data_IF_558741158250
#
_entry.id   IF_558741158250
#
_cell.length_a   1.000
_cell.length_b   1.000
_cell.length_c   1.000
_cell.angle_alpha   90.00
_cell.angle_beta   90.00
_cell.angle_gamma   90.00
#
_symmetry.space_group_name_H-M   'P 1'
#
loop_
_entity.id
_entity.type
_entity.pdbx_description
1 polymer ?
#
# COMPACT_ATOMS: atom_id res chain seq x y z
N UNK A 1 -24.54 -1.61 41.52
CA UNK A 1 -25.54 -3.10 42.08
C UNK A 1 -25.53 -3.30 40.45
N UNK A 2 -25.41 -4.87 40.50
CA UNK A 2 -25.09 -6.03 41.36
C UNK A 2 -24.32 -6.83 41.01
N UNK A 3 -23.36 -6.88 41.70
CA UNK A 3 -22.20 -8.54 41.62
C UNK A 3 -23.08 -9.57 41.53
N UNK A 4 -22.65 -10.63 40.73
CA UNK A 4 -22.88 -11.98 40.95
C UNK A 4 -21.81 -12.59 40.19
N UNK A 5 -21.20 -14.05 41.39
CA UNK A 5 -19.91 -14.35 41.48
C UNK A 5 -19.50 -15.71 40.83
N UNK A 6 -18.42 -15.89 39.94
CA UNK A 6 -18.09 -17.14 39.47
C UNK A 6 -17.92 -18.24 40.22
N UNK A 7 -18.43 -19.24 39.99
CA UNK A 7 -18.41 -20.55 40.87
C UNK A 7 -17.27 -21.71 40.18
N UNK A 8 -16.11 -21.69 40.99
CA UNK A 8 -15.15 -22.76 40.91
C UNK A 8 -16.24 -24.18 40.92
N UNK A 9 -15.63 -24.97 40.35
CA UNK A 9 -15.97 -26.28 40.18
C UNK A 9 -14.73 -27.25 40.64
N UNK A 10 -14.96 -28.28 41.80
CA UNK A 10 -14.27 -29.06 42.21
C UNK A 10 -13.64 -30.10 41.85
N UNK A 11 -12.66 -30.36 41.32
CA UNK A 11 -11.65 -31.83 41.23
C UNK A 11 -12.80 -33.04 41.84
N UNK A 12 -12.40 -33.78 41.61
CA UNK A 12 -12.86 -35.29 42.04
C UNK A 12 -11.89 -36.23 41.91
N UNK A 13 -11.20 -36.28 42.72
CA UNK A 13 -9.91 -37.96 42.59
C UNK A 13 -10.94 -38.88 42.94
N UNK A 14 -10.32 -40.09 41.92
CA UNK A 14 -10.41 -41.11 42.11
C UNK A 14 -9.40 -41.73 41.54
N UNK A 15 -9.46 -42.66 42.95
CA UNK A 15 -8.58 -43.75 43.33
C UNK A 15 -8.46 -45.34 42.40
N UNK A 16 -7.55 -45.40 41.87
CA UNK A 16 -7.28 -46.30 40.72
C UNK A 16 -7.02 -48.11 41.08
N UNK A 17 -7.21 -49.22 41.22
CA UNK A 17 -6.50 -50.04 41.67
C UNK A 17 -5.88 -50.71 40.74
N UNK A 18 -4.71 -51.52 41.72
CA UNK A 18 -3.57 -51.80 40.54
C UNK A 18 -3.92 -53.60 40.57
N UNK A 19 -4.31 -53.84 39.09
CA UNK A 19 -4.28 -54.86 38.82
C UNK A 19 -2.63 -55.03 37.42
N UNK A 20 -1.86 -55.76 37.88
CA UNK A 20 -0.84 -56.39 37.37
C UNK A 20 -1.08 -57.14 35.96
N UNK A 21 -0.57 -56.73 34.59
CA UNK A 21 -0.63 -56.84 33.39
C UNK A 21 0.70 -56.50 32.12
N UNK A 22 1.04 -57.79 31.66
CA UNK A 22 2.60 -57.75 31.02
C UNK A 22 2.61 -57.07 29.86
N UNK A 23 3.43 -56.11 30.24
CA UNK A 23 3.66 -54.85 29.13
C UNK A 23 4.59 -55.86 28.17
N UNK A 24 3.66 -56.24 27.19
CA UNK A 24 4.60 -56.52 25.47
C UNK A 24 4.56 -54.76 25.43
N UNK A 25 5.55 -54.44 25.15
CA UNK A 25 6.98 -53.71 24.31
C UNK A 25 5.85 -53.49 22.98
N UNK A 26 5.35 -52.43 22.83
CA UNK A 26 4.79 -52.07 21.42
C UNK A 26 6.12 -51.13 20.65
N UNK A 27 6.87 -51.48 19.55
CA UNK A 27 7.32 -50.92 19.12
C UNK A 27 6.81 -49.28 18.78
N UNK A 28 7.97 -48.15 19.75
CA UNK A 28 7.73 -46.61 19.82
C UNK A 28 7.52 -46.45 18.00
N UNK A 29 6.19 -45.92 17.64
CA UNK A 29 6.79 -45.19 16.24
C UNK A 29 7.18 -43.93 16.31
N UNK A 30 7.72 -43.83 16.14
CA UNK A 30 8.62 -42.35 15.93
C UNK A 30 8.36 -41.71 14.90
N UNK A 31 7.14 -40.87 15.21
CA UNK A 31 6.26 -40.14 14.74
C UNK A 31 7.73 -38.81 13.79
N UNK A 32 8.13 -39.45 12.82
CA UNK A 32 9.09 -38.37 11.81
C UNK A 32 8.64 -37.35 12.17
N UNK A 33 9.26 -36.30 12.82
CA UNK A 33 9.09 -34.85 12.65
C UNK A 33 8.40 -34.40 11.20
N UNK A 34 7.40 -33.46 11.18
CA UNK A 34 7.55 -33.27 9.56
C UNK A 34 8.70 -32.18 9.09
N UNK A 35 9.04 -33.20 8.01
CA UNK A 35 10.60 -32.53 7.09
C UNK A 35 10.48 -31.15 7.11
N UNK A 36 11.65 -30.08 7.97
CA UNK A 36 11.12 -28.45 7.40
C UNK A 36 10.83 -28.17 6.05
N UNK A 37 10.12 -27.26 5.92
CA UNK A 37 10.21 -27.36 4.26
C UNK A 37 11.30 -26.21 3.80
N UNK A 38 11.92 -26.87 2.19
CA UNK A 38 12.43 -25.10 1.73
C UNK A 38 11.40 -24.04 1.35
N UNK A 39 12.28 -22.69 1.65
CA UNK A 39 11.45 -21.79 1.68
C UNK A 39 12.34 -20.90 1.40
N UNK A 40 12.11 -19.45 0.08
CA UNK A 40 13.00 -18.61 -0.17
C UNK A 40 12.02 -17.30 0.81
N UNK A 41 12.73 -16.76 1.78
CA UNK A 41 12.34 -15.97 2.53
C UNK A 41 13.13 -14.34 2.54
N UNK A 42 14.06 -14.52 1.11
CA UNK A 42 14.39 -13.08 0.52
C UNK A 42 14.90 -13.47 -0.52
N UNK A 43 14.01 -12.49 -1.67
CA UNK A 43 13.04 -11.77 -1.68
C UNK A 43 12.05 -12.16 -1.39
N UNK A 44 10.94 -11.44 -0.79
CA UNK A 44 9.58 -12.03 -0.62
C UNK A 44 9.10 -11.79 -2.05
N UNK A 45 7.72 -13.15 -1.92
CA UNK A 45 7.37 -12.76 -3.20
C UNK A 45 6.53 -11.43 -3.71
N UNK A 46 6.46 -10.76 -4.79
CA UNK A 46 5.58 -9.63 -5.26
C UNK A 46 6.51 -8.43 -4.99
N UNK A 47 7.96 -8.94 -4.16
CA UNK A 47 9.01 -7.66 -3.78
C UNK A 47 9.41 -6.74 -5.32
N UNK A 48 9.22 -4.97 -4.73
CA UNK A 48 9.85 -5.01 -5.77
C UNK A 48 11.11 -3.75 -5.59
N UNK A 49 11.68 -4.44 -6.27
CA UNK A 49 13.49 -4.42 -6.33
C UNK A 49 14.31 -3.30 -6.68
N UNK A 50 15.35 -2.57 -6.39
CA UNK A 50 15.45 -1.72 -7.21
C UNK A 50 17.36 -1.55 -6.84
N UNK A 51 17.88 -0.37 -7.53
CA UNK A 51 19.34 -0.29 -7.14
C UNK A 51 19.82 -0.18 -5.53
N UNK A 52 19.14 -0.27 -4.79
CA UNK A 52 19.35 0.09 -3.56
C UNK A 52 18.80 -1.58 -2.64
N UNK A 53 18.83 -1.95 -3.51
CA UNK A 53 18.63 -3.95 -3.01
C UNK A 53 19.14 -4.72 -3.27
N UNK A 54 20.28 -4.19 -4.13
CA UNK A 54 21.56 -5.10 -4.73
C UNK A 54 22.33 -4.33 -5.51
N UNK A 55 23.42 -5.27 -5.92
CA UNK A 55 24.53 -4.10 -6.82
C UNK A 55 24.14 -4.60 -7.97
N UNK A 56 24.14 -3.11 -8.53
CA UNK A 56 23.94 -3.18 -10.47
C UNK A 56 25.35 -3.28 -11.31
N UNK A 57 25.32 -4.26 -11.72
CA UNK A 57 25.87 -4.64 -12.99
C UNK A 57 25.82 -4.52 -14.43
N UNK A 58 26.86 -4.86 -15.18
CA UNK A 58 26.47 -5.12 -16.47
C UNK A 58 25.32 -5.60 -17.25
N UNK A 59 25.07 -7.20 -16.35
CA UNK A 59 23.62 -7.40 -16.94
C UNK A 59 22.45 -7.58 -16.36
N UNK A 60 22.58 -6.90 -15.29
CA UNK A 60 20.99 -6.50 -14.39
C UNK A 60 21.83 -6.04 -13.00
N UNK A 61 20.84 -6.39 -12.26
CA UNK A 61 20.76 -5.91 -10.53
C UNK A 61 21.01 -7.32 -9.90
N UNK A 62 22.26 -7.49 -9.73
CA UNK A 62 23.12 -8.86 -8.56
C UNK A 62 22.57 -8.16 -7.17
N UNK A 63 21.61 -10.04 -6.72
CA UNK A 63 20.69 -9.39 -5.61
C UNK A 63 21.00 -11.04 -4.45
N UNK A 64 21.13 -11.10 -3.45
CA UNK A 64 21.21 -11.88 -2.59
C UNK A 64 20.11 -12.73 -2.65
N UNK A 65 19.34 -14.12 -2.52
CA UNK A 65 18.44 -14.82 -2.37
C UNK A 65 19.04 -15.62 -0.85
N UNK A 66 17.85 -16.04 0.18
CA UNK A 66 18.31 -16.40 1.45
C UNK A 66 17.04 -17.08 1.87
N UNK A 67 17.23 -18.08 1.92
CA UNK A 67 16.10 -19.01 2.82
C UNK A 67 16.29 -20.42 3.72
N UNK A 68 15.42 -21.12 3.78
CA UNK A 68 15.46 -22.32 4.62
C UNK A 68 15.30 -23.34 3.81
N UNK A 69 16.17 -24.82 3.87
CA UNK A 69 15.77 -26.12 3.55
C UNK A 69 16.04 -27.14 4.74
N UNK A 70 15.57 -28.67 4.44
CA UNK A 70 16.20 -29.48 5.35
C UNK A 70 18.04 -29.44 5.47
N UNK A 71 18.36 -29.58 6.87
CA UNK A 71 19.81 -29.53 7.02
C UNK A 71 20.84 -30.18 6.41
N UNK A 72 20.95 -31.19 5.84
CA UNK A 72 21.19 -32.31 4.70
C UNK A 72 21.15 -31.98 3.41
N UNK A 73 19.73 -31.51 2.56
CA UNK A 73 19.58 -31.14 2.02
C UNK A 73 20.50 -30.32 0.94
N UNK A 74 21.49 -30.45 -0.35
CA UNK A 74 21.69 -29.71 -1.47
C UNK A 74 20.53 -28.56 -1.93
N UNK A 75 21.43 -27.38 -2.00
CA UNK A 75 19.83 -26.71 -2.17
C UNK A 75 20.73 -25.91 -3.46
N UNK A 76 19.68 -25.68 -4.79
CA UNK A 76 20.24 -24.88 -5.96
C UNK A 76 18.88 -23.60 -5.65
N UNK A 77 19.42 -22.37 -6.52
CA UNK A 77 18.99 -21.35 -6.78
C UNK A 77 18.86 -21.19 -8.42
N UNK A 78 18.10 -21.24 -9.03
CA UNK A 78 17.86 -21.23 -10.42
C UNK A 78 18.86 -22.16 -10.94
N UNK A 79 18.77 -23.10 -10.32
CA UNK A 79 20.23 -24.24 -10.60
C UNK A 79 21.59 -23.87 -10.55
N UNK A 80 22.06 -22.58 -9.54
CA UNK A 80 23.28 -22.61 -9.02
C UNK A 80 23.29 -23.06 -7.59
N UNK A 81 24.36 -23.70 -7.30
CA UNK A 81 24.34 -24.07 -5.92
C UNK A 81 24.42 -22.88 -4.90
N UNK A 82 23.33 -23.17 -4.09
CA UNK A 82 23.23 -22.04 -2.48
C UNK A 82 24.44 -22.62 -1.32
N UNK A 83 25.25 -21.54 -1.04
CA UNK A 83 26.31 -21.38 -0.28
C UNK A 83 25.23 -22.06 1.78
N UNK A 84 25.19 -23.01 2.13
CA UNK A 84 25.01 -23.38 3.08
C UNK A 84 24.95 -22.81 5.03
N UNK A 85 24.34 -23.07 5.23
CA UNK A 85 25.20 -22.61 6.93
C UNK A 85 23.57 -23.49 8.23
N UNK A 86 23.58 -24.51 8.53
CA UNK A 86 22.70 -25.42 9.11
C UNK A 86 21.62 -25.23 8.22
N UNK A 87 20.34 -24.91 8.49
CA UNK A 87 19.20 -24.91 7.58
C UNK A 87 19.17 -24.06 6.77
N UNK A 88 19.57 -22.66 6.79
CA UNK A 88 20.00 -21.43 6.23
C UNK A 88 20.48 -21.99 4.26
N UNK A 89 19.93 -21.03 3.80
CA UNK A 89 20.84 -21.14 2.40
C UNK A 89 20.97 -19.62 1.95
N UNK A 90 22.16 -19.28 1.47
CA UNK A 90 22.36 -18.02 0.72
C UNK A 90 22.43 -18.50 -0.34
N UNK A 91 22.40 -17.38 -2.01
CA UNK A 91 22.51 -17.62 -2.91
C UNK A 91 22.46 -16.30 -3.99
N UNK A 92 23.51 -15.91 -4.73
CA UNK A 92 23.55 -14.76 -5.03
C UNK A 92 22.67 -14.78 -6.84
N UNK A 93 21.88 -14.19 -7.19
CA UNK A 93 21.30 -14.50 -8.78
C UNK A 93 21.22 -12.67 -9.21
N UNK A 94 21.41 -12.21 -10.27
CA UNK A 94 21.50 -11.69 -11.04
C UNK A 94 19.98 -11.42 -11.68
N UNK A 95 19.27 -10.29 -11.69
CA UNK A 95 17.69 -10.22 -12.51
C UNK A 95 17.92 -9.50 -13.44
N UNK A 96 17.69 -9.59 -14.50
CA UNK A 96 17.88 -9.51 -16.28
C UNK A 96 16.83 -8.77 -16.97
N UNK A 97 15.37 -9.70 -16.59
CA UNK A 97 14.40 -8.81 -16.75
C UNK A 97 13.67 -8.35 -15.79
N UNK A 98 12.75 -7.19 -16.05
CA UNK A 98 11.52 -6.56 -15.32
C UNK A 98 11.04 -7.57 -14.08
N UNK A 99 10.38 -9.05 -14.89
CA UNK A 99 10.14 -9.95 -13.84
C UNK A 99 10.64 -11.25 -13.80
N UNK A 100 11.15 -11.47 -12.70
CA UNK A 100 11.99 -12.71 -12.75
C UNK A 100 11.24 -13.72 -11.60
N UNK A 101 10.94 -14.84 -11.95
CA UNK A 101 10.86 -16.50 -10.97
C UNK A 101 12.80 -16.70 -10.48
N UNK A 102 11.85 -16.69 -8.98
CA UNK A 102 13.49 -17.44 -8.47
C UNK A 102 12.75 -18.30 -7.84
N UNK A 103 13.93 -19.72 -7.72
CA UNK A 103 13.37 -20.92 -7.87
C UNK A 103 14.20 -22.28 -6.71
N UNK A 104 14.10 -22.03 -5.65
CA UNK A 104 14.75 -22.75 -4.78
C UNK A 104 14.10 -23.92 -5.03
N UNK A 105 15.37 -25.02 -5.01
CA UNK A 105 15.17 -26.65 -5.25
C UNK A 105 16.68 -27.51 -4.06
N UNK A 106 15.67 -27.96 -3.04
CA UNK A 106 16.47 -28.90 -2.05
C UNK A 106 15.99 -30.48 -2.70
N UNK A 107 17.10 -30.58 -2.30
CA UNK A 107 17.70 -31.93 -2.78
C UNK A 107 17.79 -33.26 -1.60
N UNK A 108 17.21 -34.31 -0.80
CA UNK A 108 18.00 -34.67 -0.11
C UNK A 108 17.52 -36.23 0.30
N UNK A 109 17.59 -36.70 1.30
CA UNK A 109 17.04 -38.02 1.59
C UNK A 109 15.36 -38.34 1.79
N UNK A 110 14.95 -37.07 1.99
CA UNK A 110 13.24 -36.58 1.99
C UNK A 110 13.43 -36.26 0.55
N UNK A 111 13.84 -36.63 -0.09
CA UNK A 111 12.92 -36.25 -1.62
C UNK A 111 13.13 -35.22 -2.67
N UNK A 112 12.83 -34.53 -3.67
CA UNK A 112 13.07 -33.46 -3.91
C UNK A 112 11.79 -32.24 -3.65
N UNK A 113 12.34 -30.93 -3.09
CA UNK A 113 11.36 -30.05 -2.84
C UNK A 113 11.70 -28.98 -3.40
N UNK A 114 10.49 -28.12 -3.97
CA UNK A 114 10.73 -26.48 -4.25
C UNK A 114 10.10 -25.62 -4.01
N UNK A 115 10.55 -24.66 -3.95
CA UNK A 115 9.58 -23.13 -3.38
C UNK A 115 10.07 -21.84 -4.67
N UNK A 116 8.70 -21.30 -5.02
CA UNK A 116 9.32 -20.61 -6.17
C UNK A 116 8.49 -18.83 -5.12
N UNK A 117 9.59 -17.91 -5.92
CA UNK A 117 8.39 -16.44 -5.62
C UNK A 117 8.99 -15.59 -6.94
N UNK A 118 8.31 -14.73 -6.90
CA UNK A 118 8.42 -14.14 -8.32
C UNK A 118 8.88 -12.41 -7.70
N UNK A 119 9.35 -11.70 -8.38
CA UNK A 119 9.85 -10.73 -8.15
C UNK A 119 9.84 -9.50 -9.28
N UNK A 120 9.37 -8.22 -8.70
CA UNK A 120 9.59 -6.99 -10.17
C UNK A 120 11.24 -6.17 -10.05
N UNK A 121 11.61 -5.90 -10.64
CA UNK A 121 12.76 -5.21 -11.01
C UNK A 121 12.51 -3.60 -11.77
N UNK A 122 12.75 -2.72 -10.77
CA UNK A 122 12.21 -1.49 -11.01
C UNK A 122 13.06 -0.81 -11.32
N UNK A 123 13.83 -1.20 -12.74
CA UNK A 123 15.27 -1.34 -12.94
C UNK A 123 15.45 0.86 -13.71
N UNK A 124 14.04 1.63 -13.85
CA UNK A 124 14.79 2.89 -13.78
C UNK A 124 14.15 3.71 -12.38
N UNK A 125 14.69 2.97 -11.51
CA UNK A 125 14.06 3.57 -10.28
C UNK A 125 15.19 5.06 -9.84
N UNK A 126 14.31 5.94 -9.64
CA UNK A 126 14.52 7.19 -8.99
C UNK A 126 13.97 7.44 -7.69
N UNK A 127 14.34 8.50 -6.83
CA UNK A 127 13.84 8.92 -5.75
C UNK A 127 12.72 9.66 -6.05
N UNK A 128 11.20 9.41 -6.03
CA UNK A 128 10.41 9.89 -6.18
C UNK A 128 8.90 10.27 -4.92
N UNK A 129 8.40 10.94 -5.01
CA UNK A 129 6.69 11.12 -4.54
C UNK A 129 6.00 10.81 -4.89
N UNK A 130 4.56 10.93 -4.30
CA UNK A 130 3.04 11.27 -4.52
C UNK A 130 2.86 12.74 -3.56
N UNK A 131 1.67 13.06 -3.88
CA UNK A 131 0.90 13.78 -2.82
C UNK A 131 -0.49 13.56 -3.06
N UNK A 132 -1.13 12.86 -1.96
CA UNK A 132 -2.41 12.75 -2.08
C UNK A 132 -3.39 13.35 -1.10
N UNK A 133 -4.29 13.44 -1.44
CA UNK A 133 -5.24 14.52 -0.48
C UNK A 133 -6.21 13.46 -0.37
N UNK A 134 -7.00 13.26 0.65
CA UNK A 134 -8.52 12.46 0.30
C UNK A 134 -9.72 12.88 1.17
N UNK A 135 -10.84 12.53 0.94
CA UNK A 135 -12.15 13.17 1.30
C UNK A 135 -12.42 13.96 1.07
N UNK A 136 -12.25 14.86 -0.26
CA UNK A 136 -12.56 16.20 -1.05
C UNK A 136 -13.64 15.79 -1.41
N UNK A 137 -14.51 16.95 -0.46
CA UNK A 137 -15.81 17.33 -1.04
C UNK A 137 -16.32 18.54 -0.99
N UNK A 138 -15.55 19.35 0.34
CA UNK A 138 -15.89 20.68 0.79
C UNK A 138 -15.36 21.48 -0.17
N UNK A 139 -14.34 21.68 -0.70
CA UNK A 139 -14.03 22.38 -1.70
C UNK A 139 -14.67 22.43 -3.16
N UNK A 140 -15.16 21.26 -3.54
CA UNK A 140 -16.24 21.40 -4.33
C UNK A 140 -17.86 21.74 -4.19
N UNK A 141 -18.39 21.41 -3.42
CA UNK A 141 -19.48 22.40 -2.71
C UNK A 141 -19.37 23.98 -2.58
N UNK A 142 -18.09 24.09 -2.10
CA UNK A 142 -18.27 25.59 -1.75
C UNK A 142 -17.42 26.67 -2.71
N UNK A 143 -17.07 26.05 -3.92
CA UNK A 143 -17.01 26.40 -5.68
C UNK A 143 -18.78 26.43 -6.21
N UNK A 144 -18.91 25.75 -5.95
CA UNK A 144 -20.10 25.36 -6.51
C UNK A 144 -21.44 26.34 -5.69
N UNK A 145 -21.70 26.88 -4.36
CA UNK A 145 -22.55 27.70 -4.10
C UNK A 145 -21.87 29.19 -4.15
N UNK A 146 -20.50 28.90 -3.86
CA UNK A 146 -20.09 30.74 -4.13
C UNK A 146 -20.16 31.00 -5.78
N UNK A 147 -20.00 30.06 -6.55
CA UNK A 147 -19.62 30.40 -8.07
C UNK A 147 -18.70 31.56 -8.13
N UNK A 148 -17.58 31.11 -7.94
CA UNK A 148 -16.27 32.11 -8.20
C UNK A 148 -16.04 32.29 -9.42
N UNK A 149 -15.25 32.98 -10.23
CA UNK A 149 -15.17 33.50 -11.11
C UNK A 149 -13.49 32.40 -11.47
N UNK A 150 -13.11 32.37 -10.79
CA UNK A 150 -11.79 31.27 -11.00
C UNK A 150 -12.23 30.10 -9.81
N UNK A 151 -11.35 28.85 -10.41
CA UNK A 151 -10.99 27.95 -9.49
C UNK A 151 -10.81 28.14 -8.71
N UNK A 152 -9.30 29.05 -8.74
CA UNK A 152 -8.34 29.16 -7.63
C UNK A 152 -8.83 30.94 -6.93
N UNK A 153 -10.11 30.97 -6.83
CA UNK A 153 -10.76 31.98 -5.78
C UNK A 153 -11.00 31.08 -4.75
N UNK A 154 -11.25 30.17 -4.77
CA UNK A 154 -10.81 28.64 -3.34
C UNK A 154 -10.31 28.50 -2.96
N UNK A 155 -9.60 28.88 -2.01
CA UNK A 155 -8.61 28.93 -0.74
C UNK A 155 -7.88 28.01 -0.97
N UNK A 156 -8.74 26.87 -0.90
CA UNK A 156 -8.18 25.60 -0.78
C UNK A 156 -7.48 25.15 -2.46
N UNK A 157 -7.81 25.31 -3.02
CA UNK A 157 -6.99 24.87 -4.60
C UNK A 157 -6.18 26.14 -4.89
N UNK A 158 -6.12 27.21 -4.49
CA UNK A 158 -5.26 28.61 -4.74
C UNK A 158 -4.28 28.13 -4.00
N UNK A 159 -3.88 27.39 -2.39
CA UNK A 159 -3.11 26.65 -1.84
C UNK A 159 -2.25 25.58 -2.47
N UNK A 160 -2.84 24.82 -3.13
CA UNK A 160 -2.24 23.97 -3.93
C UNK A 160 -1.53 24.44 -4.92
N UNK A 161 -2.08 25.52 -5.66
CA UNK A 161 -1.67 26.43 -7.08
C UNK A 161 -0.48 26.83 -6.62
N UNK A 162 -0.38 27.58 -5.22
CA UNK A 162 1.05 28.03 -4.65
C UNK A 162 1.98 27.13 -4.47
N UNK A 163 1.83 25.98 -4.04
CA UNK A 163 2.51 24.73 -3.42
C UNK A 163 3.03 24.31 -5.02
N UNK A 164 1.91 24.00 -6.39
CA UNK A 164 3.06 23.81 -7.48
C UNK A 164 3.77 24.66 -7.77
N UNK A 165 3.37 25.64 -8.17
CA UNK A 165 4.32 27.01 -8.64
C UNK A 165 5.72 27.38 -7.47
N UNK A 166 5.43 26.74 -6.31
CA UNK A 166 7.00 27.06 -5.88
C UNK A 166 7.68 25.77 -5.60
N UNK A 167 7.31 24.53 -5.70
CA UNK A 167 8.38 23.17 -5.75
C UNK A 167 7.84 22.32 -7.40
N UNK A 168 6.73 22.93 -7.99
CA UNK A 168 6.56 21.76 -8.97
C UNK A 168 5.95 20.92 -8.43
N UNK A 169 5.46 20.41 -7.55
CA UNK A 169 4.39 19.46 -6.70
C UNK A 169 2.89 19.15 -7.73
N UNK A 170 3.05 17.40 -7.40
CA UNK A 170 1.73 17.33 -8.41
C UNK A 170 0.30 17.03 -7.30
N UNK A 171 -0.31 17.00 -7.70
CA UNK A 171 -2.00 16.43 -6.74
C UNK A 171 -2.53 15.82 -7.17
N UNK A 172 -3.18 14.75 -6.20
CA UNK A 172 -4.34 14.03 -6.86
C UNK A 172 -5.35 13.92 -5.12
N UNK A 173 -6.23 14.65 -6.04
CA UNK A 173 -7.82 14.63 -4.98
C UNK A 173 -8.53 13.52 -5.28
N UNK A 174 -8.69 12.98 -4.31
CA UNK A 174 -9.45 11.34 -4.11
C UNK A 174 -11.03 12.50 -3.77
N UNK A 175 -11.89 12.43 -4.48
CA UNK A 175 -13.56 12.79 -4.15
C UNK A 175 -14.21 11.91 -3.89
N UNK A 176 -15.62 12.29 -3.53
CA UNK A 176 -16.57 11.96 -2.81
C UNK A 176 -18.10 11.90 -4.46
N UNK A 177 -18.81 11.27 -4.16
CA UNK A 177 -19.64 11.46 -5.63
C UNK A 177 -20.82 12.29 -4.96
N UNK A 178 -21.08 12.18 -3.25
CA UNK A 178 -21.94 12.79 -2.47
C UNK A 178 -21.38 13.36 -1.08
N UNK A 179 -22.28 14.07 -0.38
CA UNK A 179 -21.61 14.75 0.95
C UNK A 179 -23.30 14.73 1.91
N UNK A 180 -22.35 15.26 2.91
CA UNK A 180 -23.19 14.40 4.14
C UNK A 180 -24.61 15.60 4.51
N UNK A 181 -23.87 16.90 3.65
CA UNK A 181 -25.46 18.35 3.74
C UNK A 181 -26.27 17.99 2.01
N UNK A 182 -25.96 16.97 1.74
CA UNK A 182 -26.92 16.73 -0.04
C UNK A 182 -26.46 17.26 -0.74
N UNK A 183 -25.26 17.88 -0.77
CA UNK A 183 -23.96 17.91 -2.26
C UNK A 183 -23.86 16.57 -3.02
N UNK A 184 -24.31 17.32 -4.16
CA UNK A 184 -23.95 15.54 -5.32
C UNK A 184 -23.35 16.40 -6.49
N UNK A 185 -22.16 15.43 -6.87
CA UNK A 185 -21.06 15.86 -8.11
C UNK A 185 -22.14 16.61 -9.33
N UNK A 186 -23.07 15.96 -9.30
CA UNK A 186 -23.97 16.56 -11.00
C UNK A 186 -24.19 17.92 -10.68
N UNK A 187 -24.41 18.62 -9.27
CA UNK A 187 -24.65 19.74 -9.07
C UNK A 187 -23.23 20.52 -9.25
N UNK A 188 -22.19 19.97 -9.78
CA UNK A 188 -20.95 20.87 -9.81
C UNK A 188 -20.81 21.33 -11.50
N UNK A 189 -20.72 22.72 -11.65
CA UNK A 189 -20.89 23.48 -12.92
C UNK A 189 -19.49 23.23 -13.88
N UNK A 190 -19.89 23.06 -14.76
CA UNK A 190 -19.26 22.60 -15.82
C UNK A 190 -17.71 23.56 -16.45
N UNK A 191 -18.33 25.00 -16.36
CA UNK A 191 -17.51 26.21 -16.44
C UNK A 191 -16.35 26.46 -16.45
N UNK A 192 -16.06 25.61 -15.50
CA UNK A 192 -14.09 25.77 -15.21
C UNK A 192 -13.38 24.47 -15.82
N UNK A 193 -13.88 23.83 -16.86
CA UNK A 193 -13.53 22.71 -17.74
C UNK A 193 -12.66 22.94 -18.00
N UNK A 194 -11.92 24.23 -18.79
CA UNK A 194 -10.98 25.03 -19.50
C UNK A 194 -9.88 24.83 -18.20
N UNK A 195 -10.33 25.38 -17.00
CA UNK A 195 -9.05 25.74 -15.97
C UNK A 195 -8.55 24.33 -15.29
N UNK A 196 -9.78 23.16 -14.94
CA UNK A 196 -9.00 21.93 -15.03
C UNK A 196 -8.38 21.35 -15.90
N UNK A 197 -8.30 21.46 -17.10
CA UNK A 197 -7.79 20.82 -18.17
C UNK A 197 -6.20 21.82 -18.67
N UNK A 198 -6.12 23.08 -17.87
CA UNK A 198 -5.24 23.62 -18.32
C UNK A 198 -4.28 23.28 -17.03
N UNK A 199 -4.83 23.09 -15.58
CA UNK A 199 -4.11 22.15 -14.49
C UNK A 199 -3.72 20.88 -14.60
N UNK A 200 -4.12 20.31 -15.67
CA UNK A 200 -4.26 18.63 -15.40
C UNK A 200 -2.96 18.08 -15.43
N UNK A 201 -1.62 18.67 -15.73
CA UNK A 201 -0.54 18.31 -15.72
C UNK A 201 0.00 18.74 -14.13
N UNK A 202 -0.82 18.99 -13.44
CA UNK A 202 0.10 18.92 -11.66
C UNK A 202 -1.36 18.84 -10.59
N UNK A 203 -2.80 18.78 -11.37
CA UNK A 203 -3.97 18.41 -10.54
C UNK A 203 -5.08 17.41 -10.80
N UNK A 204 -4.90 16.69 -10.32
CA UNK A 204 -5.68 15.12 -10.74
C UNK A 204 -6.70 15.30 -9.79
N UNK A 205 -8.37 14.91 -10.16
CA UNK A 205 -9.00 13.90 -9.74
C UNK A 205 -9.18 12.46 -10.14
N UNK A 206 -9.58 12.06 -8.51
CA UNK A 206 -9.51 10.89 -8.97
C UNK A 206 -11.10 10.33 -7.67
N UNK A 207 -11.57 9.25 -7.73
CA UNK A 207 -12.29 8.36 -7.33
C UNK A 207 -12.21 8.00 -5.88
N UNK A 208 -12.69 8.34 -4.98
CA UNK A 208 -12.39 7.79 -3.67
C UNK A 208 -13.36 7.00 -2.98
N UNK A 209 -14.42 7.36 -2.88
CA UNK A 209 -16.11 6.52 -2.43
C UNK A 209 -17.14 7.75 -2.90
N UNK A 210 -18.52 6.43 -2.98
CA UNK A 210 -19.25 6.92 -2.92
C UNK A 210 -19.53 8.09 -2.62
N UNK A 211 -19.51 7.94 -1.22
CA UNK A 211 -19.88 8.76 0.12
C UNK A 211 -18.82 8.55 1.37
N UNK A 212 -18.74 9.54 2.54
CA UNK A 212 -18.09 9.14 3.56
C UNK A 212 -18.07 8.32 4.57
N UNK A 213 -19.71 8.32 4.45
CA UNK A 213 -20.46 7.31 5.54
C UNK A 213 -21.62 6.29 4.16
N UNK A 214 -21.45 4.61 4.71
CA UNK A 214 -20.69 3.98 6.29
C UNK A 214 -18.93 4.45 5.78
N UNK A 215 -18.53 4.50 7.33
CA UNK A 215 -17.43 3.72 7.08
C UNK A 215 -16.88 2.62 6.99
N UNK A 216 -15.66 1.68 6.00
CA UNK A 216 -15.24 1.33 5.11
C UNK A 216 -15.92 0.39 4.18
N UNK A 217 -16.85 1.54 3.20
CA UNK A 217 -17.86 1.02 2.23
C UNK A 217 -18.14 -0.36 1.62
N UNK A 218 -16.48 -0.20 1.39
CA UNK A 218 -16.31 -1.15 0.36
C UNK A 218 -15.66 -2.56 0.78
N UNK A 219 -15.32 -2.29 2.32
CA UNK A 219 -14.56 -3.63 2.98
C UNK A 219 -15.66 -5.46 2.81
N UNK A 220 -16.77 -5.29 2.72
CA UNK A 220 -17.55 -6.66 2.67
C UNK A 220 -18.94 -6.32 1.34
N UNK A 221 -18.13 -5.30 0.96
CA UNK A 221 -18.85 -5.01 -0.52
C UNK A 221 -18.74 -5.57 -1.69
N UNK A 222 -19.76 -6.62 -2.66
CA UNK A 222 -18.83 -6.73 -3.81
C UNK A 222 -18.44 -5.96 -4.65
N UNK A 223 -17.61 -6.88 -5.76
CA UNK A 223 -16.50 -5.74 -6.69
C UNK A 223 -17.65 -4.95 -7.34
N UNK A 224 -18.68 -5.07 -7.96
CA UNK A 224 -20.02 -4.49 -8.49
C UNK A 224 -20.29 -3.53 -8.22
N UNK A 225 -20.24 -3.35 -6.76
CA UNK A 225 -20.39 -1.80 -5.77
C UNK A 225 -19.60 -0.91 -5.76
N UNK A 226 -18.52 -1.89 -5.86
CA UNK A 226 -17.40 -0.43 -6.03
C UNK A 226 -17.39 -0.10 -7.18
N UNK A 227 -17.12 -1.03 -8.33
CA UNK A 227 -17.18 -0.65 -9.51
C UNK A 227 -17.94 0.29 -10.05
N UNK A 228 -19.20 0.01 -9.37
CA UNK A 228 -20.34 0.92 -9.59
C UNK A 228 -20.41 2.38 -9.40
N UNK A 229 -19.28 2.59 -8.05
CA UNK A 229 -19.31 3.86 -7.70
C UNK A 229 -18.39 4.79 -8.21
N UNK A 230 -17.40 3.99 -8.47
CA UNK A 230 -16.21 4.00 -9.57
C UNK A 230 -16.79 5.08 -10.44
N UNK A 231 -17.02 4.05 -10.88
CA UNK A 231 -17.59 4.57 -13.00
C UNK A 231 -18.44 6.04 -12.88
N UNK A 232 -19.69 6.06 -11.51
CA UNK A 232 -20.27 7.03 -11.75
C UNK A 232 -19.21 8.29 -11.53
N UNK A 233 -18.29 8.57 -10.50
CA UNK A 233 -17.21 9.53 -9.96
C UNK A 233 -16.77 9.76 -11.38
N UNK A 234 -16.37 8.71 -11.99
CA UNK A 234 -15.57 8.87 -13.37
C UNK A 234 -15.93 9.90 -14.12
N UNK A 235 -17.00 9.12 -14.49
CA UNK A 235 -18.41 9.86 -15.55
C UNK A 235 -18.35 11.40 -15.10
N UNK A 236 -18.44 11.63 -13.92
CA UNK A 236 -18.48 13.28 -13.32
C UNK A 236 -17.44 14.01 -13.58
N UNK A 237 -16.23 13.42 -13.08
CA UNK A 237 -15.10 13.80 -13.01
C UNK A 237 -14.76 14.41 -14.49
N UNK A 238 -15.15 13.94 -15.41
CA UNK A 238 -14.96 14.00 -17.12
C UNK A 238 -16.25 14.66 -17.81
N UNK A 239 -17.17 14.91 -17.08
CA UNK A 239 -18.04 15.77 -17.45
C UNK A 239 -17.74 17.08 -17.08
N UNK A 240 -17.40 17.44 -15.68
CA UNK A 240 -17.19 18.76 -15.59
C UNK A 240 -15.64 19.55 -15.30
N UNK A 241 -14.67 18.65 -15.56
CA UNK A 241 -13.04 18.90 -15.21
C UNK A 241 -12.73 18.08 -16.94
N UNK A 242 -13.45 17.55 -17.64
CA UNK A 242 -12.27 16.48 -18.88
C UNK A 242 -11.99 15.22 -18.36
N UNK A 243 -11.66 14.70 -19.52
CA UNK A 243 -10.78 13.11 -19.19
C UNK A 243 -9.14 13.45 -18.82
N UNK A 244 -8.38 14.32 -19.46
CA UNK A 244 -7.60 14.56 -19.38
C UNK A 244 -7.13 15.28 -17.08
N UNK A 245 -7.69 15.51 -16.21
CA UNK A 245 -8.15 15.55 -15.09
C UNK A 245 -8.12 14.22 -14.58
N UNK A 246 -9.04 13.43 -15.18
CA UNK A 246 -9.54 12.31 -14.37
C UNK A 246 -7.95 11.36 -14.52
N UNK A 247 -8.04 10.67 -13.14
CA UNK A 247 -6.79 9.87 -12.62
C UNK A 247 -7.78 8.93 -12.48
N UNK A 248 -7.00 7.33 -12.58
CA UNK A 248 -7.55 6.35 -12.27
C UNK A 248 -7.09 6.35 -10.71
N UNK A 249 -7.87 6.10 -9.76
CA UNK A 249 -7.87 5.94 -7.83
C UNK A 249 -6.20 5.54 -7.91
N UNK A 250 -5.52 5.80 -7.08
CA UNK A 250 -4.64 5.55 -5.81
C UNK A 250 -4.82 5.23 -4.81
N UNK A 251 -5.80 5.57 -4.19
CA UNK A 251 -6.39 5.19 -2.99
C UNK A 251 -7.90 5.16 -2.93
N UNK A 252 -9.16 3.98 -2.61
CA UNK A 252 -9.79 3.06 -1.83
C UNK A 252 -10.05 3.53 -0.65
N UNK A 253 -11.26 4.70 -0.28
CA UNK A 253 -11.37 5.06 0.74
C UNK A 253 -11.37 3.86 2.58
N UNK A 254 -10.45 4.21 2.96
CA UNK A 254 -10.04 3.24 3.91
C UNK A 254 -9.10 1.98 3.85
N UNK A 255 -8.64 2.20 2.43
CA UNK A 255 -7.90 1.31 1.55
C UNK A 255 -8.42 -0.34 2.24
N UNK A 256 -9.78 -0.64 2.22
CA UNK A 256 -10.14 -1.80 2.32
C UNK A 256 -11.20 -2.52 1.79
N UNK A 257 -10.54 -3.03 0.92
CA UNK A 257 -11.32 -3.58 -0.84
C UNK A 257 -11.31 -5.30 -0.50
N UNK A 258 -12.29 -5.56 -0.90
CA UNK A 258 -12.29 -7.00 -0.99
C UNK A 258 -11.45 -7.60 -2.41
N UNK A 259 -10.94 -8.79 -2.21
CA UNK A 259 -9.23 -8.95 -2.92
C UNK A 259 -10.31 -9.45 -4.47
N UNK A 260 -11.52 -9.59 -4.51
CA UNK A 260 -11.87 -9.88 -5.68
C UNK A 260 -12.34 -8.48 -6.29
N UNK A 261 -12.32 -7.60 -5.92
CA UNK A 261 -12.39 -6.14 -6.43
C UNK A 261 -10.80 -5.67 -7.11
N UNK A 262 -10.07 -6.31 -6.94
CA UNK A 262 -8.23 -5.56 -7.32
C UNK A 262 -8.42 -5.73 -8.85
N UNK A 263 -8.82 -7.02 -9.45
CA UNK A 263 -9.07 -7.72 -11.29
C UNK A 263 -9.86 -5.97 -11.59
N UNK A 264 -10.68 -5.63 -11.22
CA UNK A 264 -12.25 -5.60 -11.95
C UNK A 264 -11.74 -3.75 -12.10
N UNK A 265 -10.93 -3.42 -10.81
CA UNK A 265 -10.02 -2.38 -10.82
C UNK A 265 -8.86 -2.10 -11.57
N UNK A 266 -8.04 -3.20 -11.60
CA UNK A 266 -6.92 -2.97 -13.15
C UNK A 266 -7.50 -2.97 -14.37
N UNK A 267 -9.13 -3.67 -14.64
CA UNK A 267 -9.15 -3.48 -15.79
C UNK A 267 -9.76 -1.91 -16.15
N UNK A 268 -10.14 -1.39 -15.02
CA UNK A 268 -10.00 0.72 -15.36
C UNK A 268 -8.79 1.32 -15.03
N UNK A 269 -7.95 1.06 -15.39
CA UNK A 269 -6.65 1.17 -15.58
C UNK A 269 -6.03 1.50 -14.12
N UNK A 270 -6.76 0.84 -13.45
CA UNK A 270 -5.61 0.93 -11.72
C UNK A 270 -4.10 0.42 -11.63
N UNK A 271 -3.48 1.04 -11.52
CA UNK A 271 -1.98 0.93 -11.52
C UNK A 271 -1.03 0.25 -10.08
N UNK A 272 -1.46 1.38 -9.23
CA UNK A 272 -1.04 1.52 -8.27
C UNK A 272 -2.08 1.40 -6.79
N UNK A 273 -2.07 1.23 -6.32
CA UNK A 273 -2.79 1.01 -4.68
C UNK A 273 -2.16 1.94 -3.55
N UNK A 274 -2.39 2.73 -2.41
CA UNK A 274 -1.50 2.95 -1.64
C UNK A 274 -2.52 2.59 -0.41
N UNK A 275 -1.61 2.20 0.75
CA UNK A 275 -2.25 1.95 1.84
C UNK A 275 -1.58 1.86 3.24
N UNK A 276 -2.28 1.72 4.32
CA UNK A 276 -1.37 2.65 5.51
C UNK A 276 -0.34 1.30 6.10
N UNK A 277 -1.22 -0.17 5.90
CA UNK A 277 -0.65 -1.64 6.61
C UNK A 277 -0.41 -1.52 7.89
N UNK A 278 -1.40 -1.03 8.71
CA UNK A 278 -0.81 -0.52 10.09
C UNK A 278 -1.39 -1.58 10.97
N UNK A 279 -0.52 -2.37 11.95
CA UNK A 279 -0.65 -3.27 12.65
C UNK A 279 -1.91 -2.70 14.02
N UNK A 280 -2.87 -3.25 14.00
CA UNK A 280 -3.86 -3.28 15.35
C UNK A 280 -3.65 -4.61 16.03
N UNK A 281 -4.85 -4.07 17.55
CA UNK A 281 -5.01 -5.46 18.38
C UNK A 281 -5.53 -6.52 17.77
N UNK A 282 -6.35 -6.09 16.83
CA UNK A 282 -7.31 -7.37 16.11
C UNK A 282 -6.51 -7.89 14.67
N UNK A 283 -5.44 -7.02 14.55
CA UNK A 283 -4.98 -7.81 12.57
C UNK A 283 -4.04 -6.38 12.12
N UNK A 284 -4.63 -6.32 11.23
CA UNK A 284 -3.75 -5.29 9.90
C UNK A 284 -5.28 -4.41 9.43
N UNK A 285 -4.92 -3.00 9.49
CA UNK A 285 -6.41 -2.28 9.31
C UNK A 285 -4.90 -1.15 7.85
N UNK A 286 -5.72 -1.08 7.09
CA UNK A 286 -5.90 -0.13 5.50
C UNK A 286 -5.03 -0.79 4.90
N UNK A 287 -5.30 -1.93 4.56
CA UNK A 287 -4.12 -3.01 4.03
C UNK A 287 -4.51 -3.85 2.76
N UNK A 288 -6.26 -3.15 2.20
CA UNK A 288 -6.51 -4.19 0.77
C UNK A 288 -7.20 -5.45 1.24
N UNK A 289 -7.25 -6.04 2.77
CA UNK A 289 -7.28 -7.10 3.00
C UNK A 289 -6.53 -8.24 2.93
N UNK A 290 -5.17 -8.09 2.52
CA UNK A 290 -3.88 -8.79 2.47
C UNK A 290 -3.92 -9.64 3.72
N UNK A 291 -3.53 -10.71 4.00
CA UNK A 291 -2.91 -11.78 4.59
C UNK A 291 -1.72 -11.33 5.58
N UNK A 292 -1.39 -11.61 6.45
CA UNK A 292 -0.47 -11.34 7.53
C UNK A 292 0.63 -11.23 6.77
N UNK A 293 1.24 -11.83 5.80
CA UNK A 293 2.72 -11.66 5.42
C UNK A 293 3.20 -11.05 4.52
N UNK A 294 2.37 -10.43 4.02
CA UNK A 294 2.09 -9.45 2.54
C UNK A 294 1.75 -8.03 3.62
N UNK A 295 1.35 -7.90 4.52
CA UNK A 295 0.69 -6.84 5.14
C UNK A 295 1.76 -6.57 5.80
N UNK A 296 2.59 -7.63 6.50
CA UNK A 296 3.96 -7.07 7.25
C UNK A 296 5.19 -6.79 6.47
N UNK A 297 5.12 -7.40 5.05
CA UNK A 297 6.32 -7.12 4.52
C UNK A 297 5.38 -5.51 3.97
N UNK A 298 4.77 -5.07 3.36
CA UNK A 298 4.18 -3.63 3.27
C UNK A 298 4.66 -2.78 4.31
N UNK A 299 4.32 -3.31 5.55
CA UNK A 299 4.68 -2.11 6.77
C UNK A 299 5.59 -2.10 6.89
N UNK A 300 6.76 -2.40 5.68
CA UNK A 300 8.34 -1.73 6.30
C UNK A 300 9.15 -1.97 4.26
N UNK A 301 8.28 -2.07 3.97
CA UNK A 301 8.43 -1.56 2.52
C UNK A 301 7.94 -1.04 1.70
N UNK A 302 7.91 0.05 0.28
CA UNK A 302 7.97 0.84 0.12
C UNK A 302 6.63 0.53 -0.78
N UNK A 303 7.10 -1.05 -1.43
CA UNK A 303 6.24 -1.11 -2.78
C UNK A 303 6.23 -3.06 -2.21
N UNK A 304 4.70 -3.13 -2.73
CA UNK A 304 4.39 -5.08 -3.09
C UNK A 304 3.95 -5.20 -4.98
N UNK A 305 4.55 -6.17 -5.49
CA UNK A 305 3.70 -6.10 -6.87
C UNK A 305 2.56 -7.36 -6.50
N UNK A 306 1.44 -7.06 -7.08
CA UNK A 306 0.38 -8.03 -6.61
C UNK A 306 0.54 -8.83 -8.31
N UNK A 307 0.82 -9.96 -8.45
CA UNK A 307 0.83 -11.05 -9.66
C UNK A 307 -0.20 -11.19 -10.32
N UNK A 308 -1.39 -11.19 -9.06
CA UNK A 308 -2.48 -11.81 -9.54
C UNK A 308 -3.86 -10.83 -10.62
N UNK A 309 -3.91 -9.60 -9.55
CA UNK A 309 -4.38 -8.41 -10.52
C UNK A 309 -3.70 -7.09 -11.52
N UNK A 310 -2.01 -7.86 -11.19
CA UNK A 310 -1.24 -6.76 -11.68
C UNK A 310 -0.94 -5.12 -11.31
N UNK A 311 -2.00 -5.05 -9.82
CA UNK A 311 -1.53 -3.92 -9.41
C UNK A 311 -0.07 -3.93 -8.40
N UNK A 312 0.60 -2.64 -8.11
CA UNK A 312 1.69 -1.88 -7.01
C UNK A 312 0.83 -1.74 -6.18
N UNK A 313 1.42 -2.12 -4.95
CA UNK A 313 0.74 -1.84 -3.59
C UNK A 313 2.05 -0.57 -2.94
N UNK A 314 1.61 0.24 -2.37
CA UNK A 314 2.47 1.53 -1.74
C UNK A 314 1.82 1.86 -0.70
N UNK A 315 3.36 1.58 0.48
CA UNK A 315 2.75 2.09 2.05
C UNK A 315 2.87 3.45 1.71
N UNK A 316 1.81 4.46 2.62
CA UNK A 316 2.14 5.46 2.84
C UNK A 316 3.50 5.63 4.41
N UNK A 317 4.04 6.91 3.78
CA UNK A 317 4.46 7.01 4.82
C UNK A 317 4.86 8.25 5.81
N UNK A 318 3.78 8.80 5.35
CA UNK A 318 3.29 10.03 6.17
C UNK A 318 1.77 10.58 6.41
N UNK A 319 1.26 11.11 7.34
CA UNK A 319 -0.43 11.38 7.32
C UNK A 319 0.06 12.55 8.14
N UNK A 320 -0.28 13.66 7.01
CA UNK A 320 0.19 15.41 7.96
C UNK A 320 -0.92 15.88 8.50
N UNK A 321 -2.21 14.82 8.79
CA UNK A 321 -3.19 16.28 10.22
C UNK A 321 -2.54 15.06 11.03
N UNK A 322 -2.40 14.14 10.89
CA UNK A 322 -1.88 13.11 12.53
C UNK A 322 -0.24 13.45 13.10
N UNK A 323 0.87 14.44 11.99
CA UNK A 323 1.99 14.41 12.46
C UNK A 323 2.34 15.94 12.75
N UNK A 324 2.82 16.48 14.00
CA UNK A 324 2.80 17.85 14.17
C UNK A 324 4.03 18.70 13.09
N UNK A 325 4.16 20.04 12.99
CA UNK A 325 4.71 20.54 12.17
C UNK A 325 6.31 20.58 12.06
N UNK A 326 6.46 20.35 13.94
CA UNK A 326 8.09 20.02 14.18
C UNK A 326 8.16 18.59 14.38
N UNK A 327 7.57 17.47 13.93
CA UNK A 327 7.91 16.35 13.21
C UNK A 327 7.55 15.67 12.51
N UNK A 328 7.35 16.71 11.31
CA UNK A 328 7.64 16.36 9.81
C UNK A 328 8.70 15.55 9.09
N UNK A 329 9.83 17.00 9.27
CA UNK A 329 11.37 16.14 8.85
C UNK A 329 11.85 15.28 9.80
N UNK A 330 11.79 14.89 10.95
CA UNK A 330 11.85 14.03 11.62
C UNK A 330 11.33 12.68 11.20
N UNK A 331 10.26 12.60 11.01
CA UNK A 331 9.61 11.37 10.44
C UNK A 331 10.39 11.09 9.05
N UNK A 332 10.36 11.73 8.22
CA UNK A 332 10.66 12.03 6.32
C UNK A 332 12.32 11.26 6.59
N UNK A 333 13.37 12.17 7.18
CA UNK A 333 14.84 11.66 7.23
C UNK A 333 14.91 10.50 7.56
N UNK A 334 14.46 9.36 8.62
CA UNK A 334 15.23 8.16 8.39
C UNK A 334 14.05 7.05 7.21
N UNK A 335 13.42 7.60 6.63
CA UNK A 335 12.92 6.53 5.46
C UNK A 335 13.71 7.01 4.27
N UNK A 336 14.13 8.28 4.44
CA UNK A 336 15.16 8.85 3.29
C UNK A 336 16.54 7.98 2.82
N UNK A 337 16.79 6.97 4.29
CA UNK A 337 18.23 6.45 4.81
C UNK A 337 18.00 4.94 4.73
N UNK A 338 16.85 4.15 4.49
CA UNK A 338 16.87 3.11 4.90
C UNK A 338 16.24 2.44 3.04
N UNK A 339 16.77 1.27 2.60
CA UNK A 339 17.13 1.24 1.57
C UNK A 339 15.72 0.11 0.98
N UNK A 340 15.13 0.24 1.89
CA UNK A 340 13.43 -0.16 1.84
C UNK A 340 12.12 0.56 1.39
N UNK A 341 12.73 1.96 2.14
CA UNK A 341 11.78 3.14 2.24
C UNK A 341 12.35 4.89 1.35
N UNK A 342 13.40 4.29 0.81
CA UNK A 342 14.16 5.25 0.66
C UNK A 342 14.06 6.32 -1.47
N UNK A 343 13.00 5.23 -2.15
CA UNK A 343 12.72 5.79 -3.48
C UNK A 343 11.61 6.28 -3.31
N UNK A 344 10.73 5.83 -2.92
CA UNK A 344 9.10 6.16 -2.92
C UNK A 344 9.10 6.84 -1.44
N UNK A 345 8.55 8.11 -1.49
CA UNK A 345 7.95 9.17 -0.35
C UNK A 345 6.30 9.03 -0.46
N UNK A 346 5.52 8.58 0.12
CA UNK A 346 4.02 8.29 -0.37
C UNK A 346 3.53 9.46 0.89
N UNK A 347 3.07 10.69 0.42
CA UNK A 347 2.75 12.12 1.02
C UNK A 347 0.80 11.81 1.08
N UNK A 348 0.44 11.93 2.22
CA UNK A 348 -0.78 11.68 1.98
C UNK A 348 -1.32 12.83 3.45
N UNK A 349 -2.92 13.43 3.14
CA UNK A 349 -3.54 13.90 4.41
C UNK A 349 -5.08 13.86 3.50
N UNK A 350 -5.77 14.91 4.60
CA UNK A 350 -7.42 14.71 4.00
C UNK A 350 -7.91 16.64 3.79
N UNK A 351 -7.98 16.75 3.28
CA UNK A 351 -9.50 17.86 2.95
C UNK A 351 -9.60 18.18 4.20
N UNK A 352 -10.79 17.89 4.80
CA UNK A 352 -11.38 18.72 5.84
C UNK A 352 -10.42 19.17 6.88
N UNK A 353 -9.21 18.91 7.04
CA UNK A 353 -8.95 19.15 8.19
C UNK A 353 -7.79 20.83 7.57
N UNK A 354 -8.14 21.34 6.49
CA UNK A 354 -8.37 22.91 5.93
C UNK A 354 -8.74 24.09 6.29
N UNK A 355 -10.38 23.37 6.53
CA UNK A 355 -11.28 24.34 6.69
C UNK A 355 -11.57 24.37 8.11
N UNK A 356 -12.16 25.79 8.53
CA UNK A 356 -11.86 26.21 9.51
C UNK A 356 -13.21 26.11 10.15
N UNK A 357 -14.43 25.32 9.66
CA UNK A 357 -15.57 24.74 9.97
C UNK A 357 -15.84 23.81 10.35
N UNK A 358 -14.18 22.92 10.27
CA UNK A 358 -14.89 21.14 10.50
C UNK A 358 -13.95 21.28 12.21
N UNK A 359 -14.61 20.73 12.60
CA UNK A 359 -14.18 20.63 14.22
C UNK A 359 -12.91 20.12 14.61
N UNK A 360 -12.16 19.65 13.53
CA UNK A 360 -10.71 19.26 13.68
C UNK A 360 -10.26 19.72 12.65
N UNK A 361 -10.22 21.32 12.49
CA UNK A 361 -9.56 21.55 11.61
C UNK A 361 -8.16 22.38 12.12
N UNK A 362 -6.82 22.13 11.52
CA UNK A 362 -5.91 22.34 12.00
C UNK A 362 -5.29 23.70 11.51
N UNK A 363 -5.19 24.59 12.08
CA UNK A 363 -4.40 25.81 11.66
C UNK A 363 -3.11 26.04 11.18
N UNK A 364 -2.44 25.05 10.96
CA UNK A 364 -0.92 25.05 10.64
C UNK A 364 -0.56 24.03 9.54
N UNK A 365 -2.22 23.50 8.93
CA UNK A 365 -1.79 22.41 8.05
C UNK A 365 -1.03 22.57 7.24
N UNK A 366 -1.16 23.93 6.27
CA UNK A 366 -0.55 24.50 4.79
C UNK A 366 0.75 24.36 5.12
N UNK A 367 1.20 24.77 6.26
CA UNK A 367 2.49 25.04 6.67
C UNK A 367 3.28 23.42 6.75
N UNK A 368 2.45 23.02 7.29
CA UNK A 368 2.98 20.96 7.43
C UNK A 368 2.74 20.50 5.73
N UNK A 369 2.55 20.67 4.69
CA UNK A 369 2.78 20.28 3.50
C UNK A 369 3.94 21.21 3.34
N UNK A 370 3.67 22.85 3.13
CA UNK A 370 5.04 23.23 2.95
C UNK A 370 6.31 22.51 3.26
N UNK A 371 6.28 22.39 4.40
CA UNK A 371 7.50 21.54 5.03
C UNK A 371 7.39 20.31 4.10
N UNK A 372 6.86 19.28 4.19
CA UNK A 372 7.03 18.00 3.68
C UNK A 372 7.51 18.46 2.30
N UNK A 373 6.79 19.37 1.44
CA UNK A 373 7.43 18.97 -0.32
C UNK A 373 8.62 19.81 -0.43
N UNK A 374 8.64 20.83 0.16
CA UNK A 374 10.15 21.83 0.30
C UNK A 374 11.17 20.58 0.82
N UNK A 375 10.79 19.46 1.86
CA UNK A 375 11.64 18.82 2.56
C UNK A 375 12.13 17.75 1.08
N UNK A 376 11.38 16.93 0.49
CA UNK A 376 11.23 15.89 -0.19
C UNK A 376 11.84 16.68 -1.86
N UNK A 377 11.56 17.86 -2.21
CA UNK A 377 11.71 18.68 -3.17
C UNK A 377 13.68 19.07 -2.73
N UNK A 378 13.90 19.45 -2.01
CA UNK A 378 15.49 19.73 -1.40
C UNK A 378 16.27 18.55 -1.61
N UNK A 379 15.79 17.39 -1.48
CA UNK A 379 16.29 15.70 -1.34
C UNK A 379 16.45 15.47 -2.75
N UNK A 380 15.83 16.10 -3.63
CA UNK A 380 15.83 15.50 -4.85
C UNK A 380 14.96 14.62 -5.44
N UNK A 381 13.71 14.24 -4.72
CA UNK A 381 12.34 13.56 -5.19
C UNK A 381 11.63 14.18 -5.89
N UNK A 382 11.56 13.44 -6.89
CA UNK A 382 10.73 13.96 -8.21
C UNK A 382 8.95 13.62 -8.02
N UNK A 383 7.99 15.00 -8.14
CA UNK A 383 6.77 14.52 -7.84
C UNK A 383 6.37 13.53 -9.10
N UNK A 384 5.29 12.32 -8.69
CA UNK A 384 5.14 11.92 -9.53
C UNK A 384 3.39 11.48 -9.25
N UNK A 385 2.96 11.21 -10.48
CA UNK A 385 1.63 10.76 -10.42
C UNK A 385 1.97 9.15 -10.00
N UNK A 386 0.94 8.04 -9.41
CA UNK A 386 1.04 6.76 -8.97
C UNK A 386 0.13 5.80 -10.40
N UNK A 387 -1.03 6.31 -10.92
CA UNK A 387 -1.61 6.33 -11.81
C UNK A 387 -0.78 6.00 -13.43
N UNK A 388 -0.06 6.98 -13.49
CA UNK A 388 1.16 6.97 -14.25
C UNK A 388 2.20 5.61 -14.65
N UNK A 389 2.03 5.23 -13.60
CA UNK A 389 3.16 4.06 -12.93
C UNK A 389 4.14 5.18 -11.41
N UNK A 390 3.81 3.43 -10.38
CA UNK A 390 4.49 3.63 -9.02
C UNK A 390 6.27 3.68 -9.60
N UNK A 391 6.49 2.71 -10.15
CA UNK A 391 8.13 2.63 -10.88
C UNK A 391 8.86 4.03 -11.70
N UNK A 392 10.29 3.99 -11.40
CA UNK A 392 10.26 5.30 -11.74
C UNK A 392 11.05 5.17 -13.18
N UNK A 393 10.07 4.34 -14.07
CA UNK A 393 10.31 4.46 -15.91
C UNK A 393 9.20 3.82 -16.03
N UNK A 394 8.64 4.08 -17.27
CA UNK A 394 7.78 3.77 -18.79
C UNK A 394 8.06 2.20 -18.97
N UNK A 395 6.47 1.89 -18.31
CA UNK A 395 6.27 0.29 -18.35
C UNK A 395 6.60 -0.17 -19.54
#
# INVERSE_FOLDING_TARGET
MTDQPVRRRNFLQTTAAVAGGIILASPAVVSAEPAEPTAIEEPFHGAVLNRRHGEEVDEGLKIQVRGRAPLRDRVTVNGTDARRVGNRFVSQLVLREKETEIVAVSQGSSGRREHRVRVLWDRHSQPRYRFSIDDNSFFLRDIAQKKYDSLFDCFYLKMLRELHEKYKARFVLNIYYTTEDGFELPQFPDRYKAQWRESSDWLKLAFHAYANEPARPYQYAPAERLIADLDKVAEQIRRFAGPETYSPPTVIHWGMVQPAALKPLAERGVRALSGYFQRVSTGWDVNYLFDDDRSEYLSRHDALKDFQSGIVFSRVDIVYNNTPLNQIVPTLEPLAKDPNHAEIMDLFTHEQYFWPFYSNYIPDHAQRLDAAIRWVTEHGYKPVFFHEGLLGGAE
#
